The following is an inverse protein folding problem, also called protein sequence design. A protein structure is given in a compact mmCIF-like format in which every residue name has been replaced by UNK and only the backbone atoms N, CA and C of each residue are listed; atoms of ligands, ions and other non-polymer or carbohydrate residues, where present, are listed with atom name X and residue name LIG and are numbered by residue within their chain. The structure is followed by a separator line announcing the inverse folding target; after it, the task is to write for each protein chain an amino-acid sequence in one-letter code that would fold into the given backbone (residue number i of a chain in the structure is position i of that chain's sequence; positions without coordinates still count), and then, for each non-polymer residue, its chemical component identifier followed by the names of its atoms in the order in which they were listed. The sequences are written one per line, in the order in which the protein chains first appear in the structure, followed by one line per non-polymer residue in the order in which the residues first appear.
data_IF_386616329575
#
_entry.id   IF_386616329575
#
_cell.length_a   1.000
_cell.length_b   1.000
_cell.length_c   1.000
_cell.angle_alpha   90.00
_cell.angle_beta   90.00
_cell.angle_gamma   90.00
#
_symmetry.space_group_name_H-M   'P 1'
#
loop_
_entity.id
_entity.type
_entity.pdbx_description
1 polymer ?
#
# COMPACT_ATOMS: atom_id res chain seq x y z
N UNK A 1 -18.35 10.51 9.93
CA UNK A 1 -17.09 9.74 10.57
C UNK A 1 -16.31 9.52 9.83
N UNK A 2 -14.51 9.41 10.33
CA UNK A 2 -14.29 8.65 9.07
C UNK A 2 -13.37 7.82 9.66
N UNK A 3 -12.79 6.50 9.08
CA UNK A 3 -12.32 5.53 8.76
C UNK A 3 -10.75 5.20 8.64
N UNK A 4 -10.17 3.73 8.62
CA UNK A 4 -8.81 3.44 8.27
C UNK A 4 -9.56 2.24 7.25
N UNK A 5 -8.79 2.12 6.60
CA UNK A 5 -8.66 0.87 5.95
C UNK A 5 -7.08 0.15 5.67
N UNK A 6 -6.95 -1.20 6.01
CA UNK A 6 -6.07 -2.06 6.14
C UNK A 6 -5.96 -3.22 5.89
N UNK A 7 -5.31 -3.44 4.47
CA UNK A 7 -4.91 -4.56 3.81
C UNK A 7 -3.14 -5.10 4.36
N UNK A 8 -3.69 -5.96 4.41
CA UNK A 8 -2.54 -7.05 5.23
C UNK A 8 -2.36 -8.44 3.91
N UNK A 9 -1.17 -8.91 3.85
CA UNK A 9 -0.62 -9.63 2.81
C UNK A 9 -1.67 -9.76 1.33
N UNK A 10 -2.65 -10.56 1.34
CA UNK A 10 -3.88 -10.64 0.01
C UNK A 10 -4.54 -9.35 -0.22
N UNK A 11 -5.08 -8.96 1.39
CA UNK A 11 -5.56 -7.66 1.32
C UNK A 11 -5.14 -6.99 0.85
N UNK A 12 -3.86 -6.33 0.48
CA UNK A 12 -3.22 -5.43 -0.45
C UNK A 12 -3.79 -5.19 -1.84
N UNK A 13 -4.05 -6.39 -1.99
CA UNK A 13 -4.38 -6.85 -3.82
C UNK A 13 -6.49 -5.94 -3.53
N UNK A 14 -6.92 -5.87 -2.83
CA UNK A 14 -8.39 -4.84 -2.38
C UNK A 14 -7.67 -3.77 -2.94
N UNK A 15 -6.86 -3.08 -1.81
CA UNK A 15 -6.44 -1.86 -1.95
C UNK A 15 -5.53 -0.85 -3.34
N UNK A 16 -5.17 -1.93 -3.58
CA UNK A 16 -4.63 -1.88 -5.06
C UNK A 16 -6.07 -1.70 -6.40
N UNK A 17 -6.89 -2.77 -5.95
CA UNK A 17 -7.70 -2.40 -6.63
C UNK A 17 -8.48 -1.22 -7.17
N UNK A 18 -8.90 -0.35 -5.24
CA UNK A 18 -9.80 0.66 -4.84
C UNK A 18 -8.72 1.55 -5.96
N UNK A 19 -7.58 1.76 -5.43
CA UNK A 19 -6.58 3.03 -6.31
C UNK A 19 -6.87 2.65 -8.10
N UNK A 20 -6.95 1.78 -8.64
CA UNK A 20 -7.12 1.60 -10.02
C UNK A 20 -8.12 1.65 -10.26
N UNK A 21 -9.83 1.65 -9.54
CA UNK A 21 -11.08 2.28 -9.90
C UNK A 21 -11.46 3.88 -9.49
N UNK A 22 -10.39 4.02 -8.56
CA UNK A 22 -10.56 5.47 -7.71
C UNK A 22 -10.66 6.71 -8.90
N UNK A 23 -10.45 6.65 -10.25
CA UNK A 23 -11.48 7.61 -10.79
C UNK A 23 -13.03 7.34 -11.10
N UNK A 24 -12.76 6.10 -11.66
CA UNK A 24 -14.47 6.10 -11.84
C UNK A 24 -15.26 5.99 -11.02
N UNK A 25 -14.90 5.45 -9.81
CA UNK A 25 -15.68 5.98 -8.43
C UNK A 25 -16.14 6.68 -7.60
N UNK A 26 -14.97 8.15 -7.92
CA UNK A 26 -15.34 9.17 -7.94
C UNK A 26 -16.41 10.00 -8.64
N UNK A 27 -16.92 9.48 -9.65
CA UNK A 27 -18.08 10.16 -9.77
C UNK A 27 -19.81 9.52 -9.57
N UNK A 28 -19.68 8.66 -9.03
CA UNK A 28 -20.56 8.24 -7.88
C UNK A 28 -20.42 9.18 -6.91
N UNK A 29 -21.51 9.84 -6.61
CA UNK A 29 -21.60 10.34 -5.63
C UNK A 29 -21.51 10.06 -3.74
N UNK A 30 -22.73 8.50 -3.84
CA UNK A 30 -22.20 7.89 -2.56
C UNK A 30 -21.17 7.04 -2.07
N UNK A 31 -19.97 6.62 -3.32
CA UNK A 31 -19.03 6.10 -3.30
C UNK A 31 -17.63 7.12 -2.96
N UNK A 32 -17.98 8.59 -3.86
CA UNK A 32 -16.72 9.96 -3.27
C UNK A 32 -17.19 9.92 -1.51
N UNK A 33 -18.46 10.22 -1.73
CA UNK A 33 -18.13 10.42 -0.18
C UNK A 33 -18.24 10.06 0.92
N UNK A 34 -18.28 7.99 0.68
CA UNK A 34 -17.40 6.98 1.13
C UNK A 34 -15.63 7.52 1.38
N UNK A 35 -15.22 7.38 -0.10
CA UNK A 35 -13.95 7.56 -0.35
C UNK A 35 -13.16 9.06 0.49
N UNK A 36 -14.14 10.13 0.90
CA UNK A 36 -13.52 11.26 1.96
C UNK A 36 -14.10 11.00 3.12
N UNK A 37 -14.62 9.86 3.68
CA UNK A 37 -14.83 9.15 4.77
C UNK A 37 -12.68 8.36 5.11
N UNK A 38 -12.61 7.89 4.31
CA UNK A 38 -10.93 7.51 4.48
C UNK A 38 -9.79 8.42 5.08
N UNK A 39 -9.47 8.50 6.21
CA UNK A 39 -8.69 8.96 6.85
C UNK A 39 -7.00 8.59 6.39
N UNK A 40 -7.08 6.78 6.57
CA UNK A 40 -5.57 6.40 6.43
C UNK A 40 -6.16 5.16 5.69
N UNK A 41 -4.92 4.71 4.82
CA UNK A 41 -4.54 3.27 4.10
C UNK A 41 -3.69 2.84 4.76
N UNK A 42 -3.57 1.63 5.28
CA UNK A 42 -1.93 0.92 4.82
C UNK A 42 -2.24 -0.57 4.55
N UNK A 43 -1.06 -0.48 4.20
CA UNK A 43 -0.51 -1.82 2.99
C UNK A 43 0.53 -2.28 4.25
N UNK A 44 0.12 -3.61 4.84
CA UNK A 44 0.87 -4.13 5.58
C UNK A 44 0.99 -5.75 4.94
N UNK A 45 2.77 -5.56 5.07
CA UNK A 45 3.32 -6.50 4.56
C UNK A 45 2.85 -7.47 3.43
N UNK A 46 2.49 -6.65 2.32
CA UNK A 46 1.80 -7.03 1.34
C UNK A 46 2.03 -8.18 0.62
N UNK A 47 1.31 -8.66 -0.13
CA UNK A 47 1.64 -10.71 -0.49
C UNK A 47 0.69 -10.58 -1.99
N UNK A 48 1.60 -11.38 -3.04
CA UNK A 48 0.14 -12.00 -3.97
C UNK A 48 1.15 -12.30 -4.44
N UNK A 49 0.27 -13.68 -5.45
CA UNK A 49 0.89 -14.56 -5.77
C UNK A 49 1.51 -14.79 -7.25
N UNK A 50 1.52 -13.74 -7.94
CA UNK A 50 1.31 -13.76 -9.11
C UNK A 50 3.17 -12.40 -9.75
N UNK A 51 3.69 -12.58 -10.82
CA UNK A 51 5.18 -11.93 -10.82
C UNK A 51 5.14 -10.64 -10.95
N UNK A 52 3.98 -10.03 -10.57
CA UNK A 52 4.30 -8.16 -10.85
C UNK A 52 2.84 -7.68 -9.86
N UNK A 53 2.60 -6.50 -10.17
CA UNK A 53 1.26 -5.72 -9.70
C UNK A 53 1.49 -6.24 -8.04
N UNK A 54 2.55 -6.37 -6.71
CA UNK A 54 2.42 -6.37 -5.47
C UNK A 54 1.96 -4.84 -5.02
N UNK A 55 2.39 -4.41 -5.59
CA UNK A 55 2.75 -2.29 -5.12
C UNK A 55 1.93 -2.05 -6.74
N UNK A 56 1.40 -0.91 -6.68
CA UNK A 56 0.68 0.20 -7.33
C UNK A 56 2.25 1.20 -8.02
N UNK A 57 1.94 0.84 -9.68
CA UNK A 57 3.40 1.70 -10.10
C UNK A 57 3.08 2.42 -10.79
N UNK A 58 1.73 2.58 -11.46
CA UNK A 58 0.90 3.79 -12.39
C UNK A 58 0.89 4.98 -12.28
N UNK A 59 1.88 6.00 -12.63
CA UNK A 59 2.27 7.40 -12.11
C UNK A 59 0.46 7.99 -12.73
N UNK A 60 -0.63 7.39 -13.49
CA UNK A 60 -1.39 8.46 -13.42
C UNK A 60 -2.26 7.84 -11.90
N UNK A 61 -2.28 6.61 -11.72
CA UNK A 61 -3.43 5.94 -10.65
C UNK A 61 -2.73 7.08 -9.52
N UNK A 62 -1.43 7.00 -8.95
CA UNK A 62 -0.67 7.24 -7.78
C UNK A 62 -0.74 8.85 -8.07
N UNK A 63 -1.07 9.90 -8.91
CA UNK A 63 -1.54 10.93 -8.85
C UNK A 63 -2.59 11.09 -8.58
N UNK A 64 -3.81 10.70 -9.32
CA UNK A 64 -4.69 10.50 -8.79
C UNK A 64 -5.02 10.44 -7.28
N UNK A 65 -4.63 9.56 -6.74
CA UNK A 65 -4.68 9.03 -5.32
C UNK A 65 -4.08 10.28 -4.34
N UNK A 66 -3.08 10.58 -4.76
CA UNK A 66 -2.20 11.69 -3.66
C UNK A 66 -3.39 12.74 -3.72
N UNK A 67 -4.41 13.32 -4.60
CA UNK A 67 -5.01 14.56 -4.71
C UNK A 67 -6.06 14.33 -3.62
N UNK A 68 -6.72 12.74 -2.75
CA UNK A 68 -7.65 12.48 -2.31
C UNK A 68 -7.20 12.81 -0.32
N UNK A 69 -6.08 13.34 -0.05
CA UNK A 69 -5.41 13.66 1.09
C UNK A 69 -5.46 12.53 2.24
N UNK A 70 -5.63 11.42 1.69
CA UNK A 70 -5.91 10.08 2.80
C UNK A 70 -4.21 10.24 2.54
N UNK A 71 -3.84 9.26 3.88
CA UNK A 71 -2.42 8.92 4.29
C UNK A 71 -2.72 8.14 4.54
N UNK A 72 -0.96 7.82 3.63
CA UNK A 72 -0.86 6.42 3.19
C UNK A 72 0.56 5.77 3.99
N UNK A 73 0.60 4.74 4.64
CA UNK A 73 0.88 3.83 5.13
C UNK A 73 1.63 2.41 4.73
N UNK A 74 2.86 2.28 4.06
CA UNK A 74 3.09 1.70 3.59
C UNK A 74 4.43 0.84 4.67
N UNK A 75 4.09 -0.50 5.10
CA UNK A 75 4.66 -1.03 6.21
C UNK A 75 5.19 -2.20 5.84
N UNK A 76 6.25 -2.65 5.65
CA UNK A 76 6.86 -3.45 5.08
C UNK A 76 7.75 -4.35 6.22
N UNK A 77 8.41 -5.59 6.00
CA UNK A 77 9.59 -6.71 6.21
C UNK A 77 9.83 -7.29 5.65
N UNK A 78 11.45 -7.31 5.85
CA UNK A 78 12.77 -8.01 4.96
C UNK A 78 12.22 -8.93 4.46
N UNK A 79 11.38 -10.08 4.83
CA UNK A 79 10.63 -10.81 4.41
C UNK A 79 9.79 -10.75 3.24
N UNK A 80 9.25 -9.75 2.90
CA UNK A 80 8.51 -9.31 1.63
C UNK A 80 9.55 -8.44 0.61
N UNK A 81 10.46 -7.50 1.10
CA UNK A 81 10.75 -6.59 0.32
C UNK A 81 12.32 -7.20 -0.01
N UNK A 82 12.83 -7.63 0.64
CA UNK A 82 14.51 -8.69 0.50
C UNK A 82 14.34 -10.05 -0.28
N UNK A 83 13.18 -10.71 -0.40
CA UNK A 83 13.10 -11.90 -1.25
C UNK A 83 13.97 -12.17 -2.61
N UNK A 84 15.16 -12.58 -2.41
CA UNK A 84 15.88 -12.82 -3.60
C UNK A 84 15.07 -13.48 -5.46
N UNK A 85 13.90 -14.15 -4.59
CA UNK A 85 13.42 -15.05 -5.65
C UNK A 85 12.00 -14.32 -5.92
N UNK A 86 11.07 -13.00 -5.52
CA UNK A 86 10.48 -12.62 -5.56
C UNK A 86 11.47 -10.95 -5.62
N UNK A 87 12.01 -11.00 -6.51
CA UNK A 87 12.37 -9.26 -6.33
C UNK A 87 11.69 -8.22 -6.88
N UNK A 88 10.55 -8.34 -7.54
CA UNK A 88 9.58 -7.51 -7.92
C UNK A 88 9.02 -6.75 -7.18
N UNK A 89 8.99 -6.80 -5.54
CA UNK A 89 7.99 -6.84 -4.77
C UNK A 89 8.52 -5.49 -3.96
N UNK A 90 10.15 -5.61 -3.85
CA UNK A 90 10.87 -4.68 -3.09
C UNK A 90 11.10 -3.56 -4.29
N UNK A 91 11.13 -3.67 -5.71
CA UNK A 91 11.52 -2.87 -7.05
C UNK A 91 9.77 -1.94 -6.74
N UNK A 92 9.03 -2.77 -6.71
CA UNK A 92 7.44 -2.03 -6.96
C UNK A 92 7.27 -1.31 -5.67
N UNK A 93 7.57 -1.65 -3.94
CA UNK A 93 7.15 -1.16 -3.02
C UNK A 93 7.95 -0.14 -3.39
N UNK A 94 9.36 0.51 -3.69
CA UNK A 94 10.71 1.36 -3.73
C UNK A 94 9.45 2.43 -4.33
N UNK A 95 9.33 2.11 -5.90
CA UNK A 95 8.53 2.85 -6.77
C UNK A 95 7.32 3.63 -6.45
N UNK A 96 6.28 2.61 -5.50
CA UNK A 96 5.06 3.43 -5.08
C UNK A 96 5.40 4.34 -4.23
N UNK A 97 6.63 4.40 -3.19
CA UNK A 97 6.54 5.27 -2.43
C UNK A 97 7.52 6.44 -3.00
N UNK A 98 8.04 6.16 -4.11
CA UNK A 98 8.87 7.10 -4.78
C UNK A 98 7.74 8.49 -5.42
N UNK A 99 7.01 7.64 -6.14
CA UNK A 99 5.69 8.12 -6.92
C UNK A 99 4.71 8.99 -6.09
N UNK A 100 4.50 8.27 -4.81
CA UNK A 100 3.93 8.80 -4.04
C UNK A 100 4.33 10.58 -3.34
N UNK A 101 5.70 10.26 -2.93
CA UNK A 101 6.76 11.25 -2.09
C UNK A 101 6.58 12.42 -3.48
N UNK A 102 6.83 11.52 -4.83
CA UNK A 102 6.92 12.72 -5.84
C UNK A 102 5.79 13.43 -6.26
N UNK A 103 4.45 13.04 -6.16
CA UNK A 103 3.11 13.65 -6.04
C UNK A 103 2.58 14.63 -5.19
N UNK A 104 3.98 14.56 -3.86
CA UNK A 104 2.88 15.14 -2.58
C UNK A 104 2.05 14.65 -1.44
N UNK A 105 1.62 13.39 -1.82
CA UNK A 105 1.26 12.20 -0.96
C UNK A 105 1.55 12.55 0.29
N UNK A 106 0.68 12.65 1.93
CA UNK A 106 1.16 12.09 3.13
C UNK A 106 1.49 10.44 3.27
N UNK A 107 2.84 10.54 2.88
CA UNK A 107 3.30 8.43 3.13
C UNK A 107 4.33 8.48 4.09
N UNK A 108 3.75 7.28 4.45
CA UNK A 108 4.97 7.16 5.57
C UNK A 108 5.36 5.45 5.39
N UNK A 109 6.54 5.27 4.80
CA UNK A 109 7.59 4.09 4.71
C UNK A 109 7.89 3.57 5.80
N UNK A 110 7.41 2.09 5.96
CA UNK A 110 8.32 1.85 7.57
C UNK A 110 8.64 0.31 7.41
N UNK A 111 9.75 -0.24 7.45
CA UNK A 111 10.29 -1.33 7.76
C UNK A 111 11.09 -2.03 8.82
N UNK A 112 9.79 -2.96 9.25
CA UNK A 112 9.87 -3.45 10.28
C UNK A 112 10.79 -4.89 10.53
N UNK A 113 11.69 -4.81 11.41
CA UNK A 113 12.02 -5.75 12.03
C UNK A 113 13.60 -6.01 11.01
N UNK A 114 13.81 -4.83 11.05
CA UNK A 114 14.97 -4.48 9.72
C UNK A 114 16.75 -4.95 10.29
N UNK A 115 16.47 -5.42 11.63
CA UNK A 115 17.97 -6.17 12.34
C UNK A 115 17.53 -7.46 12.19
N UNK A 116 16.39 -8.09 11.72
CA UNK A 116 16.30 -9.52 12.22
C UNK A 116 16.43 -10.22 10.60
N UNK A 117 16.18 -11.50 10.80
CA UNK A 117 16.01 -12.58 9.42
C UNK A 117 15.06 -12.64 9.15
N UNK A 118 14.49 -12.79 7.48
CA UNK A 118 13.37 -12.62 6.92
C UNK A 118 12.56 -14.41 7.64
N UNK A 119 11.48 -13.52 7.80
CA UNK A 119 10.48 -14.96 8.29
C UNK A 119 9.62 -14.40 8.02
N UNK A 120 8.81 -15.88 7.86
CA UNK A 120 7.10 -15.45 8.10
C UNK A 120 6.83 -15.50 9.08
N UNK A 121 7.24 -15.47 10.33
CA UNK A 121 6.95 -15.21 11.48
C UNK A 121 6.96 -13.31 11.76
N UNK A 122 7.53 -12.82 10.93
CA UNK A 122 8.00 -11.48 10.68
C UNK A 122 6.23 -10.94 10.21
N UNK A 123 6.05 -11.92 9.04
CA UNK A 123 4.87 -11.53 7.94
C UNK A 123 3.64 -10.94 8.86
N UNK A 124 3.61 -11.96 10.00
CA UNK A 124 2.24 -11.96 10.64
C UNK A 124 2.55 -10.86 11.79
N UNK A 125 4.01 -10.70 12.32
CA UNK A 125 3.88 -10.13 13.63
C UNK A 125 3.87 -8.59 13.18
N UNK A 126 3.94 -8.29 12.27
CA UNK A 126 3.34 -7.24 11.63
C UNK A 126 2.23 -5.96 11.91
N UNK A 127 1.42 -7.25 12.39
CA UNK A 127 -0.32 -6.69 12.43
C UNK A 127 -0.17 -6.27 14.37
N UNK A 128 0.59 -6.32 14.81
CA UNK A 128 0.83 -6.23 16.72
C UNK A 128 1.77 -5.20 16.68
N UNK A 129 2.34 -4.55 15.59
CA UNK A 129 4.03 -3.18 15.77
C UNK A 129 3.19 -1.90 14.84
N UNK A 130 1.88 -2.18 13.53
CA UNK A 130 1.76 -0.92 12.74
C UNK A 130 0.76 0.14 13.19
#
# INVERSE_FOLDING_TARGET
NSFTLIGFSKGCVVLNQLLHELKEAKKDKDIDAFIQNIKAMYWLDGGHSGGSNTWVTYPHVLKEFSQTGISVNAHVTPYQVFDTMRTWIGKEHKRFVQLLEEFGANINSQLHFADEAPSLENHFKVHEVF
#
